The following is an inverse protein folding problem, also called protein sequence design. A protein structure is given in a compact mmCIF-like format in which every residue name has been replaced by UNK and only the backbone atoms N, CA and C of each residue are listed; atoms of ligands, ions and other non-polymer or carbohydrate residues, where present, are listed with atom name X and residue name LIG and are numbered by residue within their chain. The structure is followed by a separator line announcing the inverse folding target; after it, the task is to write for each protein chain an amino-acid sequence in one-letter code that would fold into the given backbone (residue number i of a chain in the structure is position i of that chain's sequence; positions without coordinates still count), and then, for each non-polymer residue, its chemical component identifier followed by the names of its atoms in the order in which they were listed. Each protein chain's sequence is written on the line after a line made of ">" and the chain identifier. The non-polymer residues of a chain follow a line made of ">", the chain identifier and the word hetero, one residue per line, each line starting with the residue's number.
data_IF_153134175201
#
_entry.id   IF_153134175201
#
_cell.length_a   1.000
_cell.length_b   1.000
_cell.length_c   1.000
_cell.angle_alpha   90.00
_cell.angle_beta   90.00
_cell.angle_gamma   90.00
#
_symmetry.space_group_name_H-M   'P 1'
#
loop_
_entity.id
_entity.type
_entity.pdbx_description
1 polymer ?
#
# COMPACT_ATOMS: atom_id res chain seq x y z
N UNK A 1 -31.85 -48.83 7.74
CA UNK A 1 -30.72 -47.95 6.84
C UNK A 1 -30.33 -45.95 6.72
N UNK A 2 -29.81 -45.65 7.98
CA UNK A 2 -29.09 -44.11 8.06
C UNK A 2 -29.02 -43.65 6.48
N UNK A 3 -29.93 -42.69 6.36
CA UNK A 3 -29.22 -41.94 4.99
C UNK A 3 -27.91 -41.11 5.47
N UNK A 4 -26.66 -41.82 4.75
CA UNK A 4 -25.84 -40.58 4.75
C UNK A 4 -25.82 -39.59 4.54
N UNK A 5 -26.20 -37.96 5.50
CA UNK A 5 -26.32 -37.08 5.10
C UNK A 5 -25.36 -36.53 4.16
N UNK A 6 -25.77 -36.08 2.94
CA UNK A 6 -25.39 -36.03 2.16
C UNK A 6 -24.64 -34.10 2.42
N UNK A 7 -23.20 -34.17 1.62
CA UNK A 7 -22.62 -32.92 1.87
C UNK A 7 -23.24 -31.24 1.32
N UNK A 8 -24.56 -31.84 0.54
CA UNK A 8 -25.28 -30.94 -0.29
C UNK A 8 -26.39 -30.04 0.56
N UNK A 9 -26.66 -30.92 1.65
CA UNK A 9 -27.85 -30.54 2.67
C UNK A 9 -27.21 -30.02 3.63
N UNK A 10 -26.32 -29.42 3.93
CA UNK A 10 -25.54 -28.66 4.97
C UNK A 10 -26.12 -27.13 4.32
N UNK A 11 -26.67 -26.66 6.09
CA UNK A 11 -27.31 -25.02 5.91
C UNK A 11 -26.50 -23.99 5.57
N UNK A 12 -27.08 -23.58 4.78
CA UNK A 12 -25.79 -22.47 4.46
C UNK A 12 -25.36 -21.71 5.59
N UNK A 13 -25.47 -21.54 6.55
CA UNK A 13 -24.92 -20.16 7.54
C UNK A 13 -23.79 -21.06 7.91
N UNK A 14 -23.62 -22.63 8.05
CA UNK A 14 -22.81 -23.86 8.60
C UNK A 14 -21.79 -23.17 7.11
N UNK A 15 -21.99 -23.90 6.03
CA UNK A 15 -21.30 -23.21 4.78
C UNK A 15 -20.54 -21.77 4.82
N UNK A 16 -21.50 -21.25 5.09
CA UNK A 16 -20.96 -19.38 5.35
C UNK A 16 -20.04 -19.40 6.48
N UNK A 17 -19.94 -20.52 8.05
CA UNK A 17 -18.80 -20.41 8.75
C UNK A 17 -17.83 -21.26 7.92
N UNK A 18 -17.91 -22.05 7.19
CA UNK A 18 -16.82 -23.35 6.62
C UNK A 18 -15.94 -22.36 5.47
N UNK A 19 -16.36 -21.23 4.78
CA UNK A 19 -15.78 -20.86 3.66
C UNK A 19 -15.63 -19.32 4.39
N UNK A 20 -15.73 -18.76 5.42
CA UNK A 20 -14.98 -18.15 6.31
C UNK A 20 -13.78 -18.18 7.09
N UNK A 21 -13.51 -19.81 7.02
CA UNK A 21 -12.36 -20.06 7.34
C UNK A 21 -11.34 -20.24 6.69
N UNK A 22 -11.88 -20.97 5.54
CA UNK A 22 -10.66 -21.12 4.31
C UNK A 22 -10.26 -19.91 4.11
N UNK A 23 -8.84 -20.29 3.87
CA UNK A 23 -7.78 -19.13 3.78
C UNK A 23 -7.60 -18.59 2.59
N UNK A 24 -6.59 -20.14 1.71
CA UNK A 24 -6.28 -19.74 0.50
C UNK A 24 -7.84 -19.92 -1.11
N UNK A 25 -7.35 -18.41 -2.00
CA UNK A 25 -8.29 -18.90 -3.20
C UNK A 25 -8.33 -20.44 -3.43
N UNK A 26 -7.43 -20.69 -4.07
CA UNK A 26 -7.68 -21.93 -4.48
C UNK A 26 -8.78 -23.05 -3.79
N UNK A 27 -8.17 -23.26 -2.35
CA UNK A 27 -9.29 -23.66 -1.59
C UNK A 27 -11.00 -23.14 -1.46
N UNK A 28 -11.01 -22.00 -1.66
CA UNK A 28 -12.03 -21.68 -2.04
C UNK A 28 -12.77 -21.68 -2.85
N UNK A 29 -12.17 -21.94 -4.01
CA UNK A 29 -12.01 -22.72 -6.06
C UNK A 29 -13.14 -23.98 -5.53
N UNK A 30 -12.08 -24.71 -5.20
CA UNK A 30 -12.49 -25.73 -4.35
C UNK A 30 -13.78 -26.17 -4.11
N UNK A 31 -14.13 -25.14 -2.24
CA UNK A 31 -15.43 -25.34 -1.90
C UNK A 31 -16.66 -24.86 -3.07
N UNK A 32 -16.12 -23.94 -3.67
CA UNK A 32 -17.92 -23.68 -4.63
C UNK A 32 -17.42 -24.50 -5.98
N UNK A 33 -16.76 -26.20 -5.84
CA UNK A 33 -16.81 -26.43 -7.23
C UNK A 33 -17.35 -28.04 -6.50
N UNK A 34 -17.99 -27.60 -5.49
CA UNK A 34 -18.67 -29.67 -4.91
C UNK A 34 -19.79 -29.17 -5.16
N UNK A 35 -20.73 -28.41 -5.16
CA UNK A 35 -22.13 -28.54 -5.62
C UNK A 35 -23.06 -26.95 -5.72
N UNK A 36 -23.65 -26.88 -6.41
CA UNK A 36 -24.83 -25.58 -6.45
C UNK A 36 -24.57 -25.17 -5.18
N UNK A 37 -25.26 -25.51 -4.27
CA UNK A 37 -25.79 -24.81 -3.04
C UNK A 37 -24.41 -24.16 -2.06
N UNK A 38 -23.04 -25.21 -2.38
CA UNK A 38 -21.81 -24.28 -2.18
C UNK A 38 -21.23 -23.15 -2.88
N UNK A 39 -21.48 -23.15 -3.71
CA UNK A 39 -21.39 -22.51 -5.03
C UNK A 39 -22.29 -20.92 -4.04
N UNK A 40 -23.62 -20.98 -3.86
CA UNK A 40 -24.10 -19.91 -3.59
C UNK A 40 -24.21 -19.23 -2.67
N UNK A 41 -22.94 -19.98 -1.76
CA UNK A 41 -22.45 -18.76 -0.44
C UNK A 41 -21.85 -17.49 -0.81
N UNK A 42 -21.76 -16.77 -0.75
CA UNK A 42 -21.17 -15.35 -0.92
C UNK A 42 -19.78 -15.22 0.15
N UNK A 43 -18.63 -15.12 -0.45
CA UNK A 43 -17.10 -15.21 0.13
C UNK A 43 -17.52 -14.33 0.92
N UNK A 44 -17.17 -14.55 1.92
CA UNK A 44 -16.92 -13.26 3.61
C UNK A 44 -15.87 -12.46 2.34
N UNK A 45 -15.80 -10.97 2.67
CA UNK A 45 -14.92 -10.05 2.31
C UNK A 45 -13.98 -10.35 3.47
N UNK A 46 -12.87 -10.56 3.69
CA UNK A 46 -11.87 -10.74 4.43
C UNK A 46 -11.07 -9.79 4.57
N UNK A 47 -10.04 -8.84 5.89
CA UNK A 47 -9.14 -7.80 6.04
C UNK A 47 -7.54 -8.65 5.37
N UNK A 48 -7.20 -8.26 4.90
CA UNK A 48 -6.06 -8.43 4.31
C UNK A 48 -5.01 -8.95 5.18
N UNK A 49 -4.24 -9.65 4.75
CA UNK A 49 -2.88 -10.67 5.39
C UNK A 49 -1.73 -9.64 5.52
N UNK A 50 -1.39 -9.28 6.98
CA UNK A 50 -0.23 -9.05 7.09
C UNK A 50 1.10 -9.68 7.03
N UNK A 51 2.01 -9.00 6.06
CA UNK A 51 3.01 -9.28 5.61
C UNK A 51 3.96 -8.88 6.43
N UNK A 52 4.83 -9.67 7.26
CA UNK A 52 6.01 -9.06 8.20
C UNK A 52 7.49 -9.32 7.38
N UNK A 53 8.25 -8.29 7.25
CA UNK A 53 9.44 -8.73 6.27
C UNK A 53 10.40 -10.14 6.56
N UNK A 54 10.15 -11.16 7.81
CA UNK A 54 10.41 -12.63 7.76
C UNK A 54 9.58 -13.17 7.37
N UNK A 55 8.92 -12.96 6.90
CA UNK A 55 7.72 -13.70 6.08
C UNK A 55 6.12 -14.48 7.15
N UNK A 56 6.25 -13.68 8.50
CA UNK A 56 4.99 -13.75 8.79
C UNK A 56 3.77 -13.15 8.37
N UNK A 57 2.37 -14.62 8.02
CA UNK A 57 1.80 -13.71 7.81
C UNK A 57 0.58 -13.93 8.78
N UNK A 58 -0.05 -12.48 9.05
CA UNK A 58 -0.99 -12.42 10.57
C UNK A 58 -1.95 -12.05 9.62
N UNK A 59 -3.52 -12.26 10.51
CA UNK A 59 -4.79 -11.74 9.86
C UNK A 59 -4.91 -10.61 11.19
N UNK A 60 -4.95 -9.49 10.60
CA UNK A 60 -5.56 -8.38 11.50
C UNK A 60 -6.10 -8.07 12.45
N UNK A 61 -7.05 -9.12 12.66
CA UNK A 61 -8.35 -8.90 13.89
C UNK A 61 -7.84 -10.27 14.54
N UNK A 62 -7.25 -11.73 14.46
CA UNK A 62 -7.15 -13.15 14.82
C UNK A 62 -5.71 -12.54 15.65
N UNK A 63 -5.77 -13.35 16.78
CA UNK A 63 -4.56 -14.21 17.59
C UNK A 63 -3.65 -14.45 16.52
N UNK A 64 -1.89 -14.10 16.39
CA UNK A 64 -1.30 -14.07 15.59
C UNK A 64 -1.13 -16.01 14.79
N UNK A 65 -1.68 -16.03 14.14
CA UNK A 65 -1.64 -17.51 13.77
C UNK A 65 -0.50 -17.29 12.80
N UNK A 66 0.87 -18.16 12.41
CA UNK A 66 2.03 -17.92 12.12
C UNK A 66 1.56 -18.67 10.33
N UNK A 67 0.82 -18.15 9.70
CA UNK A 67 0.62 -19.29 8.53
C UNK A 67 2.02 -19.64 7.45
N UNK A 68 3.15 -18.99 7.34
CA UNK A 68 4.20 -18.89 6.56
C UNK A 68 4.99 -18.71 7.31
N UNK A 69 6.46 -18.72 7.04
CA UNK A 69 7.25 -17.79 7.53
C UNK A 69 8.59 -18.18 5.98
N UNK A 70 9.47 -17.34 6.21
CA UNK A 70 10.20 -17.12 4.67
C UNK A 70 12.10 -17.75 5.27
N UNK A 71 12.39 -18.40 4.11
CA UNK A 71 13.74 -18.56 4.42
C UNK A 71 14.76 -17.50 5.38
N UNK A 72 15.58 -18.16 6.27
CA UNK A 72 16.46 -17.19 7.00
C UNK A 72 17.07 -15.53 5.97
N UNK A 73 17.46 -15.94 4.94
CA UNK A 73 18.09 -15.10 4.36
C UNK A 73 17.07 -14.43 3.17
N UNK A 74 15.56 -14.68 3.36
CA UNK A 74 15.23 -13.91 2.70
C UNK A 74 14.37 -12.82 3.28
N UNK A 75 13.87 -11.80 2.81
CA UNK A 75 12.94 -10.45 3.61
C UNK A 75 11.91 -10.29 2.29
N UNK A 76 10.54 -9.89 2.41
CA UNK A 76 9.96 -9.26 2.09
C UNK A 76 10.10 -7.48 2.39
N UNK A 77 10.18 -6.64 1.07
CA UNK A 77 10.54 -5.13 0.91
C UNK A 77 9.41 -4.90 0.50
N UNK A 78 8.02 -5.05 0.05
CA UNK A 78 7.16 -4.78 -0.59
C UNK A 78 5.60 -5.32 -1.18
N UNK A 79 4.79 -4.60 -1.32
CA UNK A 79 3.63 -6.01 -2.04
C UNK A 79 2.74 -4.61 -2.56
N UNK A 80 2.48 -5.70 -4.10
CA UNK A 80 1.25 -4.90 -4.88
C UNK A 80 0.55 -6.35 -5.25
N UNK A 81 -0.74 -6.09 -4.78
CA UNK A 81 -1.79 -6.98 -4.98
C UNK A 81 -1.25 -8.06 -4.48
N UNK A 82 -1.05 -9.09 -4.58
CA UNK A 82 -1.29 -10.70 -4.81
C UNK A 82 0.84 -11.02 -4.76
N UNK A 83 1.21 -10.02 -5.26
CA UNK A 83 2.81 -9.87 -5.61
C UNK A 83 3.35 -8.99 -4.13
N UNK A 84 4.70 -10.14 -3.93
CA UNK A 84 5.56 -10.04 -3.13
C UNK A 84 6.60 -9.71 -3.26
N UNK A 85 7.70 -8.09 -3.72
CA UNK A 85 8.88 -8.02 -3.65
C UNK A 85 9.95 -8.88 -2.38
N UNK A 86 10.72 -9.77 -2.99
CA UNK A 86 11.42 -10.52 -2.19
C UNK A 86 12.93 -10.21 -2.61
N UNK A 87 13.38 -9.82 -1.59
CA UNK A 87 14.95 -9.91 -1.02
C UNK A 87 16.31 -11.14 -0.77
N UNK A 88 16.50 -11.50 -1.70
CA UNK A 88 17.19 -12.72 -0.66
C UNK A 88 18.96 -12.58 -0.76
N UNK A 89 19.22 -12.76 0.42
CA UNK A 89 20.89 -12.37 0.51
C UNK A 89 21.60 -13.66 0.69
N UNK A 90 22.36 -13.64 -0.13
CA UNK A 90 23.63 -14.60 -0.26
C UNK A 90 23.91 -14.75 1.15
N UNK A 91 24.44 -15.47 1.67
CA UNK A 91 24.86 -15.69 2.79
C UNK A 91 26.84 -15.83 2.72
N UNK A 92 27.28 -15.94 1.74
CA UNK A 92 28.37 -15.99 1.69
C UNK A 92 29.26 -14.91 0.91
N UNK A 93 28.34 -14.32 0.08
CA UNK A 93 28.75 -13.16 -1.06
C UNK A 93 28.08 -11.53 -0.06
N UNK A 94 27.24 -11.96 0.22
CA UNK A 94 26.17 -10.84 0.85
C UNK A 94 25.56 -10.01 -0.16
N UNK A 95 25.72 -10.57 -0.95
CA UNK A 95 24.98 -10.25 -2.43
C UNK A 95 23.47 -10.03 -2.18
N UNK A 96 22.86 -8.90 -2.49
CA UNK A 96 21.37 -9.42 -2.56
C UNK A 96 20.77 -9.74 -4.29
N UNK A 97 19.69 -10.41 -3.60
CA UNK A 97 19.03 -10.90 -5.44
C UNK A 97 17.52 -10.73 -4.95
N UNK A 98 16.63 -9.64 -6.11
CA UNK A 98 15.51 -9.31 -5.77
C UNK A 98 14.78 -9.89 -7.26
N UNK A 99 13.75 -10.20 -6.60
CA UNK A 99 12.27 -11.15 -7.01
C UNK A 99 10.68 -10.91 -7.07
N UNK A 100 10.40 -10.81 -7.87
CA UNK A 100 8.85 -10.93 -7.60
C UNK A 100 8.03 -12.16 -7.76
N UNK A 101 7.08 -12.13 -6.25
CA UNK A 101 6.46 -13.53 -6.26
C UNK A 101 5.60 -13.47 -6.41
N UNK A 102 4.51 -14.00 -6.75
CA UNK A 102 3.27 -14.07 -6.64
C UNK A 102 2.42 -15.18 -5.51
N UNK A 103 1.86 -14.34 -4.70
CA UNK A 103 1.98 -15.02 -3.23
C UNK A 103 1.08 -16.85 -3.48
N UNK A 104 0.00 -16.54 -4.24
CA UNK A 104 -0.82 -17.56 -4.91
C UNK A 104 -0.48 -18.51 -5.48
N UNK A 105 0.05 -18.09 -6.71
CA UNK A 105 0.13 -18.81 -8.31
C UNK A 105 1.69 -19.52 -8.24
N UNK A 106 2.32 -19.02 -7.40
CA UNK A 106 4.03 -19.17 -7.26
C UNK A 106 4.67 -18.68 -8.46
N UNK A 107 4.37 -17.55 -9.60
CA UNK A 107 4.96 -17.17 -10.54
C UNK A 107 5.66 -16.30 -10.21
N UNK A 108 7.41 -16.64 -10.29
CA UNK A 108 8.49 -15.92 -9.88
C UNK A 108 8.79 -14.82 -11.53
N UNK A 109 9.55 -13.65 -11.31
CA UNK A 109 9.98 -12.71 -12.28
C UNK A 109 11.08 -12.10 -11.46
N UNK A 110 11.95 -12.05 -12.43
CA UNK A 110 13.44 -11.52 -11.61
C UNK A 110 12.97 -10.05 -11.65
N UNK A 111 13.97 -9.73 -10.94
CA UNK A 111 13.48 -8.13 -10.28
C UNK A 111 14.96 -7.62 -10.50
N UNK A 112 15.40 -6.91 -11.68
CA UNK A 112 16.51 -6.47 -11.83
C UNK A 112 17.44 -5.53 -11.03
N UNK A 113 18.65 -5.38 -10.80
CA UNK A 113 19.41 -4.45 -10.41
C UNK A 113 19.25 -3.48 -9.58
N UNK A 114 18.32 -3.57 -8.25
CA UNK A 114 18.11 -2.85 -7.73
C UNK A 114 19.78 -2.86 -6.67
N UNK A 115 20.86 -3.44 -6.68
CA UNK A 115 22.03 -4.03 -6.00
C UNK A 115 22.66 -2.76 -7.03
N UNK A 116 23.12 -2.70 -8.16
CA UNK A 116 23.59 -1.85 -8.73
C UNK A 116 23.82 -0.97 -9.22
N UNK A 117 22.54 -0.36 -8.68
CA UNK A 117 21.99 0.84 -8.64
C UNK A 117 21.59 1.65 -7.44
N UNK A 118 21.73 1.21 -5.88
CA UNK A 118 21.55 1.34 -4.95
C UNK A 118 23.17 1.24 -4.29
N UNK A 119 23.64 0.37 -4.96
CA UNK A 119 25.52 0.70 -4.47
C UNK A 119 25.65 -0.53 -3.50
N UNK A 120 26.87 -0.62 -2.89
CA UNK A 120 27.28 -0.79 -1.27
C UNK A 120 26.12 0.57 -0.61
N UNK A 121 25.18 -0.52 0.04
CA UNK A 121 24.33 0.99 1.13
C UNK A 121 24.58 0.67 2.48
N UNK A 122 24.67 1.44 3.05
CA UNK A 122 24.61 1.66 4.39
C UNK A 122 23.20 0.78 4.87
N UNK A 123 23.91 0.48 6.39
CA UNK A 123 22.62 -0.29 7.38
C UNK A 123 21.49 0.47 7.15
N UNK A 124 21.04 1.98 7.24
CA UNK A 124 19.99 2.27 7.08
C UNK A 124 19.37 2.27 5.71
N UNK A 125 19.59 2.05 4.65
CA UNK A 125 18.91 2.21 3.44
C UNK A 125 17.68 1.32 3.74
N UNK A 126 16.55 1.71 3.18
CA UNK A 126 15.16 0.97 2.91
C UNK A 126 14.48 1.23 1.68
N UNK A 127 13.92 0.64 1.06
CA UNK A 127 12.83 0.10 -0.02
C UNK A 127 11.58 1.02 0.86
N UNK A 128 11.21 1.95 0.69
CA UNK A 128 9.84 2.29 1.44
C UNK A 128 8.48 1.97 0.63
N UNK A 129 8.45 2.05 -0.56
CA UNK A 129 7.19 1.34 -1.18
C UNK A 129 7.42 0.59 -2.34
N UNK A 130 6.67 -0.38 -2.86
CA UNK A 130 6.78 -0.37 -4.28
C UNK A 130 5.14 -1.35 -4.67
N UNK A 131 5.37 -0.49 -5.66
CA UNK A 131 3.90 0.08 -6.70
C UNK A 131 4.21 -0.90 -8.24
N UNK A 132 3.24 -1.34 -8.73
CA UNK A 132 3.74 -2.48 -10.20
C UNK A 132 1.78 -1.83 -10.21
N UNK A 133 2.14 -1.38 -11.97
CA UNK A 133 1.20 -1.18 -12.51
C UNK A 133 -0.12 -2.07 -13.07
N UNK A 134 0.49 -2.74 -13.34
CA UNK A 134 0.00 -4.20 -14.08
C UNK A 134 0.98 -5.49 -13.83
N UNK A 135 0.61 -6.56 -12.87
CA UNK A 135 1.70 -7.56 -12.56
C UNK A 135 1.30 -8.78 -13.96
N UNK A 136 2.46 -9.66 -14.07
CA UNK A 136 3.82 -9.33 -13.66
C UNK A 136 4.86 -8.54 -14.81
N UNK A 137 4.63 -8.01 -15.52
CA UNK A 137 4.90 -7.53 -16.88
C UNK A 137 5.11 -6.07 -17.08
N UNK A 138 4.56 -5.40 -16.35
CA UNK A 138 4.09 -3.78 -16.21
C UNK A 138 5.11 -3.03 -15.45
N UNK A 139 4.81 -1.77 -15.22
CA UNK A 139 5.69 -0.53 -14.76
C UNK A 139 6.13 -1.04 -13.13
N UNK A 140 7.17 -0.81 -12.55
CA UNK A 140 7.10 -0.92 -11.20
C UNK A 140 7.90 0.29 -11.01
N UNK A 141 7.17 0.96 -9.50
CA UNK A 141 8.03 2.18 -9.07
C UNK A 141 8.31 1.70 -7.83
N UNK A 142 9.36 2.28 -7.28
CA UNK A 142 10.14 1.99 -6.33
C UNK A 142 10.82 2.87 -5.53
N UNK A 143 9.59 3.79 -4.28
CA UNK A 143 10.31 4.28 -3.63
C UNK A 143 11.31 4.07 -2.78
N UNK A 144 12.29 5.01 -2.41
CA UNK A 144 13.38 4.28 -1.21
C UNK A 144 13.37 5.43 -0.25
N UNK A 145 14.14 5.47 0.63
CA UNK A 145 14.75 6.46 1.38
C UNK A 145 16.40 6.84 1.39
N UNK A 146 16.56 6.96 0.23
CA UNK A 146 17.87 7.57 -0.01
C UNK A 146 17.85 9.13 -0.84
N UNK A 147 18.26 9.83 -0.38
CA UNK A 147 18.18 11.48 -0.93
C UNK A 147 18.51 11.15 -2.30
N UNK A 148 19.71 10.71 -2.51
CA UNK A 148 20.34 10.30 -4.25
C UNK A 148 19.41 9.73 -5.03
N UNK A 149 18.55 9.10 -4.84
CA UNK A 149 17.38 8.19 -5.60
C UNK A 149 16.19 8.06 -4.87
N UNK A 150 15.28 8.88 -4.79
CA UNK A 150 14.13 8.56 -3.86
C UNK A 150 13.37 7.69 -4.60
N UNK A 151 13.62 8.28 -5.96
CA UNK A 151 12.30 6.89 -6.88
C UNK A 151 12.79 6.56 -7.99
N UNK A 152 12.91 4.82 -8.20
CA UNK A 152 13.20 4.15 -9.01
C UNK A 152 12.07 3.45 -10.21
N UNK A 153 11.89 3.69 -11.09
CA UNK A 153 11.64 2.73 -12.02
C UNK A 153 12.15 1.81 -13.02
N UNK A 154 11.65 1.02 -12.98
CA UNK A 154 11.71 -0.94 -13.01
C UNK A 154 10.73 -1.15 -14.52
N UNK A 155 11.14 -1.33 -15.02
CA UNK A 155 10.13 -2.13 -16.46
C UNK A 155 11.07 -3.67 -16.39
N UNK A 156 10.66 -4.37 -15.71
CA UNK A 156 11.01 -6.09 -15.94
C UNK A 156 11.62 -6.22 -16.89
N UNK A 157 12.91 -6.78 -17.27
CA UNK A 157 13.49 -7.67 -18.35
C UNK A 157 13.57 -6.58 -19.64
N UNK A 158 13.22 -4.92 -19.13
CA UNK A 158 13.56 -3.88 -20.17
C UNK A 158 14.40 -2.90 -20.04
N UNK A 159 14.83 -2.63 -18.64
CA UNK A 159 15.48 -1.51 -18.00
C UNK A 159 15.23 -0.92 -16.95
N UNK A 160 15.61 0.20 -16.62
CA UNK A 160 15.56 1.28 -15.54
C UNK A 160 15.43 2.26 -15.67
N UNK A 161 15.09 3.39 -14.94
CA UNK A 161 15.55 4.61 -14.85
C UNK A 161 15.47 5.34 -13.19
N UNK A 162 16.14 6.14 -13.16
CA UNK A 162 16.54 6.97 -11.96
C UNK A 162 16.77 8.69 -12.65
N UNK A 163 16.03 9.41 -11.51
CA UNK A 163 16.22 10.68 -11.48
C UNK A 163 17.71 10.93 -11.67
N UNK A 164 17.70 12.52 -11.77
CA UNK A 164 19.30 12.92 -11.43
C UNK A 164 19.73 12.87 -10.27
N UNK A 165 20.79 12.54 -9.47
CA UNK A 165 20.67 12.58 -7.93
C UNK A 165 20.56 14.21 -7.37
N UNK A 166 19.37 14.16 -6.36
CA UNK A 166 19.72 15.59 -5.89
C UNK A 166 18.55 16.49 -6.39
N UNK A 167 18.03 15.88 -7.48
CA UNK A 167 17.44 17.46 -8.32
C UNK A 167 15.91 17.21 -7.61
N UNK A 168 15.43 18.61 -7.53
CA UNK A 168 13.99 18.74 -7.16
C UNK A 168 13.42 18.14 -8.72
N UNK A 169 11.38 18.36 -8.03
CA UNK A 169 11.13 18.02 -6.81
C UNK A 169 11.88 16.49 -6.05
N UNK A 170 12.25 15.62 -6.83
CA UNK A 170 12.54 14.45 -6.17
C UNK A 170 12.99 14.53 -5.26
N UNK A 171 13.63 15.06 -4.21
CA UNK A 171 14.33 15.13 -3.26
C UNK A 171 13.26 15.13 -1.97
N UNK A 172 12.20 15.59 -2.16
CA UNK A 172 11.15 16.06 -1.50
C UNK A 172 10.09 15.14 -1.51
N UNK A 173 10.47 13.61 -2.35
CA UNK A 173 9.30 12.89 -2.37
C UNK A 173 9.13 11.95 -1.66
N UNK A 174 8.31 12.15 -0.71
CA UNK A 174 7.50 11.28 0.46
C UNK A 174 6.71 10.32 0.58
N UNK A 175 5.55 9.99 -0.96
CA UNK A 175 4.93 8.97 -0.83
C UNK A 175 4.58 8.72 -2.91
N UNK A 176 4.32 7.72 -3.33
CA UNK A 176 4.16 7.46 -4.63
C UNK A 176 2.67 6.68 -4.29
N UNK A 177 2.15 7.06 -5.66
CA UNK A 177 0.49 5.92 -6.22
C UNK A 177 0.63 6.40 -7.25
N UNK A 178 -0.02 4.82 -7.99
CA UNK A 178 -0.88 4.92 -9.42
C UNK A 178 -2.26 5.64 -8.98
N UNK A 179 -2.77 6.02 -9.61
CA UNK A 179 -3.83 6.22 -10.45
C UNK A 179 -4.27 5.87 -11.89
N UNK A 180 -4.74 5.33 -12.13
CA UNK A 180 -5.02 4.12 -13.27
C UNK A 180 -3.68 4.01 -13.83
N UNK A 181 -3.12 4.58 -15.05
CA UNK A 181 -2.00 4.16 -15.86
C UNK A 181 -1.01 5.09 -15.51
N UNK A 182 -1.32 6.40 -14.86
CA UNK A 182 -0.02 7.60 -14.07
C UNK A 182 0.32 6.88 -13.44
N UNK A 183 1.75 7.56 -12.63
CA UNK A 183 1.94 7.36 -11.24
C UNK A 183 2.07 8.98 -10.69
N UNK A 184 1.85 8.81 -9.60
CA UNK A 184 1.83 10.36 -8.81
C UNK A 184 2.87 9.88 -7.42
N UNK A 185 2.99 11.27 -7.23
CA UNK A 185 4.38 11.67 -6.53
C UNK A 185 3.69 12.69 -5.21
N UNK A 186 3.70 12.71 -3.54
CA UNK A 186 3.80 13.11 -3.29
C UNK A 186 4.56 13.74 -2.72
N UNK A 187 4.96 15.06 -1.98
CA UNK A 187 5.93 15.68 -1.54
C UNK A 187 5.98 15.76 -0.05
N UNK A 188 7.19 16.58 0.65
CA UNK A 188 7.21 17.12 1.82
C UNK A 188 6.41 18.14 1.94
N UNK A 189 6.17 18.98 1.10
CA UNK A 189 5.47 20.34 1.13
C UNK A 189 3.98 20.27 0.92
N UNK A 190 3.48 18.88 0.73
CA UNK A 190 2.04 18.52 0.28
C UNK A 190 2.03 19.09 -1.43
N UNK A 191 2.64 18.89 -2.18
CA UNK A 191 2.75 19.06 -3.43
C UNK A 191 2.21 18.00 -3.99
N UNK A 192 1.49 17.69 -5.02
CA UNK A 192 0.89 16.32 -6.04
C UNK A 192 1.74 16.53 -7.37
N UNK A 193 2.11 15.61 -7.55
CA UNK A 193 3.09 15.68 -9.29
C UNK A 193 2.87 14.49 -9.86
N UNK A 194 2.20 14.09 -10.70
CA UNK A 194 1.99 13.48 -11.96
C UNK A 194 3.65 13.22 -13.05
N UNK A 195 3.91 11.97 -13.13
CA UNK A 195 4.77 11.71 -13.65
C UNK A 195 4.40 11.07 -15.00
N UNK A 196 5.30 11.86 -16.06
CA UNK A 196 5.24 11.38 -17.59
C UNK A 196 6.26 10.59 -18.30
N UNK A 197 6.28 9.08 -18.21
CA UNK A 197 6.76 8.15 -18.35
C UNK A 197 6.43 7.90 -19.86
N UNK A 198 7.57 7.94 -20.48
CA UNK A 198 7.75 6.71 -21.55
C UNK A 198 8.83 6.02 -21.93
N UNK A 199 8.60 4.90 -22.99
CA UNK A 199 9.51 3.81 -22.86
C UNK A 199 10.70 4.28 -24.28
N UNK A 200 11.59 3.50 -24.52
CA UNK A 200 12.42 3.83 -25.23
C UNK A 200 12.23 2.11 -26.26
N UNK A 201 12.87 2.91 -27.43
CA UNK A 201 12.58 1.63 -28.40
C UNK A 201 13.05 0.03 -27.80
N UNK A 202 13.34 -0.27 -25.89
CA UNK A 202 14.42 -1.54 -25.88
C UNK A 202 13.18 -1.64 -24.90
N UNK A 203 12.07 -0.99 -24.46
CA UNK A 203 11.13 -0.93 -23.27
C UNK A 203 11.55 -0.26 -22.12
N UNK A 204 12.78 0.10 -21.88
CA UNK A 204 13.25 0.83 -20.84
C UNK A 204 12.33 2.09 -20.72
N UNK A 205 11.70 2.22 -19.40
CA UNK A 205 11.46 3.45 -18.39
C UNK A 205 11.88 4.83 -18.90
N UNK A 206 11.47 6.27 -18.89
CA UNK A 206 12.11 6.95 -19.02
C UNK A 206 11.08 8.31 -18.37
N UNK A 207 11.61 9.02 -17.21
CA UNK A 207 10.88 10.05 -17.11
C UNK A 207 11.29 11.46 -18.30
N UNK A 208 10.12 11.85 -19.08
CA UNK A 208 10.29 12.64 -19.31
C UNK A 208 9.51 14.32 -19.40
N UNK A 209 9.02 14.17 -17.88
CA UNK A 209 8.76 16.19 -17.11
C UNK A 209 7.47 15.22 -16.06
N UNK A 210 7.42 16.27 -15.32
CA UNK A 210 6.42 16.28 -13.86
C UNK A 210 5.63 17.37 -14.71
N UNK A 211 4.19 17.67 -13.98
CA UNK A 211 2.97 18.27 -14.15
C UNK A 211 2.85 18.30 -12.64
N UNK A 212 2.75 19.59 -12.19
CA UNK A 212 2.44 19.92 -10.84
C UNK A 212 0.77 19.90 -10.75
N UNK A 213 0.38 19.15 -10.00
CA UNK A 213 -1.58 18.32 -10.23
C UNK A 213 -1.78 19.79 -9.42
N UNK A 214 -1.46 19.30 -7.94
CA UNK A 214 -1.85 20.37 -6.40
C UNK A 214 -0.99 20.51 -6.02
N UNK A 215 -0.46 22.44 -5.80
CA UNK A 215 0.46 22.66 -5.39
C UNK A 215 0.27 23.73 -3.27
N UNK A 216 0.75 23.35 -2.93
CA UNK A 216 0.19 23.69 -1.30
C UNK A 216 0.74 25.34 -1.59
N UNK A 217 -0.04 26.33 -0.86
CA UNK A 217 0.55 27.41 -0.73
C UNK A 217 0.79 27.33 0.57
N UNK A 218 2.29 27.51 0.83
CA UNK A 218 2.93 27.46 2.50
C UNK A 218 2.57 29.24 2.68
N UNK A 219 1.41 29.89 3.37
CA UNK A 219 0.90 31.03 3.47
C UNK A 219 0.64 30.47 5.36
N UNK A 220 1.39 30.80 6.24
CA UNK A 220 0.81 30.40 7.59
C UNK A 220 2.17 28.87 7.95
N UNK A 221 3.03 28.95 8.23
CA UNK A 221 3.58 28.97 9.49
C UNK A 221 5.51 29.49 9.23
N UNK A 222 5.57 30.14 10.05
CA UNK A 222 7.25 30.95 10.32
C UNK A 222 8.35 29.89 10.22
N UNK A 223 8.94 29.79 9.38
CA UNK A 223 10.07 28.97 9.15
C UNK A 223 11.28 29.17 10.02
N UNK A 224 11.10 28.20 10.77
CA UNK A 224 11.98 28.16 11.91
C UNK A 224 13.00 27.00 11.73
N UNK A 225 13.62 27.41 10.59
CA UNK A 225 14.79 26.38 10.62
C UNK A 225 15.55 25.98 11.67
N UNK A 226 15.25 25.71 12.45
CA UNK A 226 15.84 25.43 13.67
C UNK A 226 17.03 24.15 12.90
N UNK A 227 18.25 24.83 13.16
CA UNK A 227 19.20 24.19 12.19
C UNK A 227 19.42 23.01 11.93
N UNK A 228 19.00 22.25 10.89
CA UNK A 228 19.50 21.25 9.99
C UNK A 228 21.20 21.62 10.60
N UNK A 229 21.84 21.14 11.24
CA UNK A 229 23.40 21.25 10.95
C UNK A 229 23.52 21.04 9.42
N UNK A 230 24.01 22.28 8.60
CA UNK A 230 24.95 22.08 7.35
C UNK A 230 25.31 20.64 7.42
N UNK A 231 25.03 19.34 6.01
CA UNK A 231 25.73 18.48 6.06
C UNK A 231 27.38 18.64 6.14
N UNK A 232 27.93 18.68 7.26
CA UNK A 232 29.33 18.29 7.02
C UNK A 232 29.66 17.79 5.45
N UNK A 233 30.23 18.57 5.01
CA UNK A 233 31.32 17.71 3.76
C UNK A 233 31.24 16.44 4.20
N UNK A 234 30.85 15.39 4.33
CA UNK A 234 31.12 14.39 4.19
C UNK A 234 30.68 13.20 2.69
N UNK A 235 31.85 12.71 2.11
CA UNK A 235 31.47 12.28 1.18
C UNK A 235 30.57 10.86 1.02
N UNK A 236 29.52 10.92 1.94
CA UNK A 236 28.47 9.59 2.43
C UNK A 236 26.92 9.96 2.39
N UNK A 237 26.79 9.37 1.25
CA UNK A 237 25.14 9.58 0.43
C UNK A 237 24.09 9.99 1.73
N UNK A 238 23.39 10.92 2.13
CA UNK A 238 22.87 11.39 3.15
C UNK A 238 21.48 10.31 2.90
N UNK A 239 21.26 9.83 3.80
CA UNK A 239 19.90 8.64 3.85
C UNK A 239 18.61 9.93 4.53
N UNK A 240 17.98 10.23 3.78
CA UNK A 240 16.65 10.43 4.57
C UNK A 240 16.22 9.78 5.80
N UNK A 241 16.73 10.08 6.80
CA UNK A 241 16.20 9.46 8.19
C UNK A 241 14.85 9.36 8.13
N UNK A 242 13.92 10.34 8.09
CA UNK A 242 12.81 10.02 8.24
C UNK A 242 11.67 10.90 6.91
N UNK A 243 10.66 10.75 6.25
CA UNK A 243 9.70 11.36 5.32
C UNK A 243 8.68 11.62 7.14
N UNK A 244 8.89 12.52 7.73
CA UNK A 244 8.21 12.79 8.93
C UNK A 244 8.84 13.70 9.17
N UNK A 245 7.32 14.88 9.02
CA UNK A 245 8.21 15.99 9.63
C UNK A 245 7.36 16.37 11.57
N UNK A 246 8.83 16.37 12.19
CA UNK A 246 8.81 16.71 13.35
C UNK A 246 8.54 18.91 14.16
N UNK A 247 7.61 18.41 14.83
CA UNK A 247 7.24 20.39 15.16
C UNK A 247 7.64 19.87 16.65
N UNK A 248 8.26 20.68 17.27
CA UNK A 248 8.46 20.50 18.90
C UNK A 248 6.78 21.15 19.27
N UNK A 249 6.18 20.54 20.25
CA UNK A 249 4.86 20.85 21.12
C UNK A 249 5.54 21.27 22.40
N UNK A 250 4.55 21.76 23.00
CA UNK A 250 5.45 22.20 24.77
C UNK A 250 5.07 21.11 25.60
N UNK A 251 4.34 20.24 24.82
CA UNK A 251 4.28 18.65 25.97
C UNK A 251 5.04 17.28 25.16
N UNK A 252 5.97 17.84 23.81
CA UNK A 252 6.57 16.92 23.67
C UNK A 252 6.95 16.98 22.29
N UNK A 253 7.13 15.44 21.24
CA UNK A 253 7.34 16.19 19.53
C UNK A 253 6.25 15.05 19.13
N UNK A 254 5.88 16.07 17.94
CA UNK A 254 4.55 16.05 17.05
C UNK A 254 5.02 15.74 15.81
N UNK A 255 4.98 14.20 15.29
CA UNK A 255 5.34 13.03 14.15
C UNK A 255 4.43 13.69 13.12
N UNK A 256 4.33 14.16 12.13
CA UNK A 256 3.39 14.23 11.12
C UNK A 256 3.92 13.41 9.78
N UNK A 257 3.20 12.19 9.41
CA UNK A 257 3.23 11.37 8.39
C UNK A 257 2.21 11.63 7.01
N UNK A 258 2.22 11.45 6.06
CA UNK A 258 1.46 11.27 4.77
C UNK A 258 1.45 9.87 4.09
N UNK A 259 0.30 9.70 3.71
CA UNK A 259 -0.01 8.43 3.03
C UNK A 259 -0.61 9.06 1.57
N UNK A 260 -0.28 8.68 0.60
CA UNK A 260 -0.90 8.92 -0.34
C UNK A 260 -1.73 7.88 -1.33
N UNK A 261 -3.05 7.40 -1.56
CA UNK A 261 -3.83 6.93 -1.56
C UNK A 261 -4.69 6.87 -2.96
N UNK A 262 -4.72 5.61 -3.72
CA UNK A 262 -5.53 5.59 -4.94
C UNK A 262 -6.96 5.09 -4.66
N UNK A 263 -7.96 6.08 -4.36
CA UNK A 263 -9.35 5.58 -4.21
C UNK A 263 -10.15 5.40 -5.42
N UNK A 264 -10.18 4.31 -6.08
CA UNK A 264 -10.90 3.55 -7.33
C UNK A 264 -12.23 3.78 -7.39
N UNK A 265 -12.58 4.04 -6.36
CA UNK A 265 -13.84 4.43 -6.28
C UNK A 265 -14.29 5.53 -6.45
N UNK A 266 -13.60 6.40 -6.61
CA UNK A 266 -13.60 8.14 -6.77
C UNK A 266 -13.09 8.66 -8.20
N UNK A 267 -11.90 7.61 -8.96
CA UNK A 267 -11.08 7.86 -9.07
C UNK A 267 -10.38 8.96 -9.30
N UNK A 268 -9.84 8.83 -7.62
CA UNK A 268 -9.42 10.34 -7.72
C UNK A 268 -8.12 9.86 -6.71
N UNK A 269 -6.87 10.62 -5.61
CA UNK A 269 -5.86 10.45 -4.95
C UNK A 269 -6.32 11.29 -3.65
N UNK A 270 -6.36 10.36 -2.41
CA UNK A 270 -6.26 10.88 -2.11
C UNK A 270 -4.85 11.26 -0.61
N UNK A 271 -4.71 11.84 0.22
CA UNK A 271 -3.45 12.08 0.77
C UNK A 271 -4.04 12.36 2.61
N UNK A 272 -4.11 10.90 2.98
CA UNK A 272 -4.06 10.90 4.18
C UNK A 272 -2.94 11.73 5.29
N UNK A 273 -3.21 12.74 5.87
CA UNK A 273 -2.41 13.13 7.13
C UNK A 273 -2.32 12.77 8.25
N UNK A 274 -1.65 12.55 8.87
CA UNK A 274 -1.56 11.14 10.52
C UNK A 274 -0.31 12.27 11.15
N UNK A 275 -0.67 12.81 12.61
CA UNK A 275 -0.37 13.44 13.31
C UNK A 275 -0.14 12.43 14.38
N UNK A 276 1.14 11.95 15.08
CA UNK A 276 1.65 11.15 16.18
C UNK A 276 1.77 12.07 16.97
N UNK A 277 1.66 11.60 18.42
CA UNK A 277 2.63 12.44 19.41
C UNK A 277 2.81 12.02 20.46
N UNK A 278 3.87 11.69 21.10
CA UNK A 278 4.63 10.91 22.35
C UNK A 278 5.81 11.82 23.00
N UNK A 279 5.55 11.34 24.18
CA UNK A 279 7.36 11.34 24.73
C UNK A 279 8.66 10.18 24.10
N UNK A 280 9.62 10.65 23.94
CA UNK A 280 10.99 10.20 23.32
C UNK A 280 10.33 8.52 23.99
N UNK A 281 10.62 8.41 25.03
CA UNK A 281 10.05 7.03 25.45
C UNK A 281 8.99 6.19 25.93
N UNK A 282 7.75 6.89 25.39
CA UNK A 282 6.42 6.22 26.13
C UNK A 282 5.97 6.29 24.12
N UNK A 283 4.79 5.34 24.63
CA UNK A 283 3.63 5.07 23.46
C UNK A 283 3.26 5.56 22.95
N UNK A 284 3.86 5.92 21.32
CA UNK A 284 3.53 7.04 20.57
C UNK A 284 1.28 6.72 20.49
N UNK A 285 0.78 7.90 20.72
CA UNK A 285 -0.50 7.94 20.21
C UNK A 285 -0.86 8.87 18.57
N UNK A 286 -1.81 8.23 18.32
CA UNK A 286 -2.24 9.29 17.29
C UNK A 286 -3.45 10.39 17.34
N UNK A 287 -3.40 11.58 17.13
CA UNK A 287 -3.83 12.86 17.82
C UNK A 287 -4.41 13.25 16.71
N UNK A 288 -4.20 13.41 15.42
CA UNK A 288 -4.56 13.88 14.44
C UNK A 288 -4.68 12.99 13.20
N UNK A 289 -5.80 13.10 12.20
CA UNK A 289 -5.96 12.39 11.21
C UNK A 289 -6.90 13.58 10.26
N UNK A 290 -6.26 13.65 9.33
CA UNK A 290 -6.89 14.52 7.74
C UNK A 290 -6.71 13.53 7.02
N UNK A 291 -8.01 14.12 5.76
CA UNK A 291 -7.91 13.37 4.61
C UNK A 291 -7.96 14.06 3.70
N UNK A 292 -7.76 14.52 2.92
CA UNK A 292 -7.85 15.38 2.09
C UNK A 292 -8.16 14.58 0.18
N UNK A 293 -8.89 14.97 -0.58
CA UNK A 293 -8.50 14.62 -1.94
C UNK A 293 -8.31 15.43 -2.93
N UNK A 294 -7.50 15.11 -4.27
CA UNK A 294 -6.77 16.20 -5.58
C UNK A 294 -7.71 16.61 -6.00
N UNK A 295 -7.80 17.63 -5.61
CA UNK A 295 -9.12 18.54 -7.50
C UNK A 295 -7.82 18.90 -8.39
N UNK A 296 -7.45 18.52 -8.97
CA UNK A 296 -6.70 18.67 -10.49
C UNK A 296 -7.31 20.21 -10.88
N UNK A 297 -8.84 20.58 -10.77
CA UNK A 297 -9.79 21.66 -11.83
C UNK A 297 -9.53 22.83 -10.75
N UNK A 298 -9.00 22.59 -9.61
CA UNK A 298 -8.64 23.86 -8.60
C UNK A 298 -7.29 23.53 -8.33
N UNK A 299 -6.88 23.10 -8.57
CA UNK A 299 -5.47 22.60 -8.11
C UNK A 299 -4.84 22.74 -6.60
N UNK A 300 -5.95 22.08 -5.71
CA UNK A 300 -5.78 22.66 -4.35
C UNK A 300 -6.16 20.96 -3.87
N UNK A 301 -6.19 20.63 -2.13
CA UNK A 301 -6.02 19.47 -1.48
C UNK A 301 -7.50 20.30 -1.17
N UNK A 302 -8.87 18.86 -1.19
CA UNK A 302 -9.84 18.99 -0.90
C UNK A 302 -10.30 18.66 0.07
N UNK A 303 -10.67 19.18 1.76
CA UNK A 303 -10.85 18.34 2.99
C UNK A 303 -12.13 17.43 2.37
N UNK A 304 -12.20 15.93 2.84
CA UNK A 304 -13.04 15.20 2.82
C UNK A 304 -13.52 14.95 4.10
N UNK A 305 -14.67 15.44 4.63
CA UNK A 305 -15.24 15.01 5.58
C UNK A 305 -16.39 13.93 5.96
N UNK A 306 -17.27 13.15 4.53
CA UNK A 306 -18.37 12.69 4.24
C UNK A 306 -17.86 11.46 4.44
N UNK A 307 -16.56 10.76 4.81
CA UNK A 307 -16.59 9.49 5.15
C UNK A 307 -15.62 8.96 3.57
N UNK A 308 -15.28 7.39 3.38
CA UNK A 308 -14.88 7.44 2.34
C UNK A 308 -16.03 6.48 1.55
N UNK A 309 -16.92 6.15 1.01
CA UNK A 309 -17.96 5.80 0.69
C UNK A 309 -17.83 4.37 0.50
N UNK A 310 -18.14 3.52 1.78
CA UNK A 310 -18.74 2.42 2.05
C UNK A 310 -17.16 1.91 1.92
N UNK A 311 -15.80 2.25 1.92
CA UNK A 311 -14.15 1.84 1.84
C UNK A 311 -13.83 2.52 3.41
N UNK A 312 -12.90 1.39 3.11
CA UNK A 312 -12.05 1.71 4.45
C UNK A 312 -10.59 1.90 3.73
N UNK A 313 -9.30 2.42 4.39
CA UNK A 313 -7.99 2.48 3.96
C UNK A 313 -7.30 1.60 4.25
N UNK A 314 -6.36 1.12 3.95
CA UNK A 314 -4.98 0.21 4.90
C UNK A 314 -4.13 1.17 4.64
N UNK A 315 -2.97 2.03 5.20
CA UNK A 315 -2.01 2.65 5.09
C UNK A 315 -0.87 2.00 5.79
N UNK A 316 0.39 2.19 5.59
CA UNK A 316 1.47 2.11 5.57
C UNK A 316 2.43 3.22 5.15
N UNK A 317 4.09 2.94 5.80
CA UNK A 317 5.06 3.70 5.20
C UNK A 317 5.31 2.47 3.57
N UNK A 318 4.75 1.47 3.58
CA UNK A 318 5.50 0.58 2.71
C UNK A 318 4.25 0.21 1.76
N UNK A 319 2.91 0.03 1.94
CA UNK A 319 2.09 0.71 1.17
C UNK A 319 1.17 1.45 1.50
N UNK A 320 -0.01 1.69 0.65
CA UNK A 320 -1.02 2.54 0.89
C UNK A 320 -2.44 1.38 -0.15
N UNK A 321 -3.60 1.02 0.35
CA UNK A 321 -4.58 1.23 -0.62
C UNK A 321 -6.31 1.11 0.18
N UNK A 322 -6.91 1.66 -0.94
CA UNK A 322 -8.47 1.61 -0.60
C UNK A 322 -8.94 0.03 -0.93
N UNK A 323 -10.59 -0.31 -0.21
CA UNK A 323 -11.33 -1.60 -0.50
C UNK A 323 -12.46 -1.10 0.36
N UNK A 324 -13.23 -1.93 -0.22
CA UNK A 324 -14.65 -1.99 0.41
C UNK A 324 -14.93 -2.39 1.56
N UNK A 325 -15.17 -1.98 2.34
CA UNK A 325 -15.70 -2.32 3.41
C UNK A 325 -16.76 -3.19 3.89
N UNK A 326 -16.94 -4.17 4.50
CA UNK A 326 -17.66 -5.57 4.77
C UNK A 326 -17.35 -6.39 5.44
N UNK A 327 -17.46 -7.59 6.00
CA UNK A 327 -16.94 -8.73 6.89
C UNK A 327 -16.53 -7.73 8.20
N UNK A 328 -15.08 -8.18 8.00
CA UNK A 328 -14.00 -7.84 9.44
C UNK A 328 -13.64 -5.71 9.21
N UNK A 329 -14.02 -5.50 7.32
CA UNK A 329 -13.38 -4.29 7.79
C UNK A 329 -14.35 -3.34 8.11
N UNK A 330 -14.16 -2.56 8.77
CA UNK A 330 -14.93 -1.50 9.00
C UNK A 330 -14.64 -0.33 8.19
N UNK A 331 -16.74 0.46 7.54
CA UNK A 331 -16.68 1.37 6.82
C UNK A 331 -15.84 2.73 6.64
N UNK A 332 -15.89 3.61 6.70
CA UNK A 332 -15.23 4.81 7.12
C UNK A 332 -13.73 4.92 7.36
N UNK A 333 -13.23 4.05 7.32
CA UNK A 333 -11.96 3.79 8.58
C UNK A 333 -10.58 3.16 7.72
N UNK A 334 -9.48 4.13 8.89
CA UNK A 334 -8.44 4.24 8.33
C UNK A 334 -7.34 3.01 9.11
N UNK A 335 -6.85 1.99 8.84
CA UNK A 335 -5.95 0.95 9.07
C UNK A 335 -4.80 1.59 9.41
N UNK A 336 -3.66 1.90 10.52
CA UNK A 336 -2.60 2.91 10.25
C UNK A 336 -2.01 1.01 10.63
N UNK A 337 -0.92 0.24 9.85
CA UNK A 337 -0.30 -0.84 10.25
C UNK A 337 0.96 -0.85 11.10
N UNK A 338 1.40 0.18 10.76
CA UNK A 338 2.48 0.61 12.31
C UNK A 338 2.13 0.19 13.35
N UNK A 339 1.02 1.26 14.05
CA UNK A 339 0.47 1.03 15.21
C UNK A 339 -0.46 -0.17 15.63
N UNK A 340 -1.07 -0.72 15.09
CA UNK A 340 -2.67 -1.23 14.93
C UNK A 340 -3.47 -0.59 15.16
N UNK A 341 -3.43 0.92 14.83
CA UNK A 341 -5.02 1.78 15.57
C UNK A 341 -5.52 1.74 14.21
N UNK A 342 -6.77 1.71 14.54
CA UNK A 342 -7.89 2.25 13.73
C UNK A 342 -8.97 3.40 13.47
N UNK A 343 -8.14 4.34 12.96
CA UNK A 343 -9.18 5.40 13.01
C UNK A 343 -10.63 5.88 12.23
N UNK A 344 -11.65 5.90 12.85
CA UNK A 344 -13.31 6.17 11.85
C UNK A 344 -13.12 7.71 11.94
N UNK A 345 -13.60 7.40 10.86
CA UNK A 345 -13.64 9.37 9.88
C UNK A 345 -14.95 10.12 10.92
N UNK A 346 -15.95 9.35 10.36
CA UNK A 346 -17.38 9.62 11.05
C UNK A 346 -17.77 9.58 12.56
N UNK A 347 -17.15 9.36 13.67
CA UNK A 347 -17.14 9.44 14.77
C UNK A 347 -15.82 10.48 15.23
N UNK A 348 -14.60 10.19 14.44
CA UNK A 348 -13.51 10.60 15.01
C UNK A 348 -12.56 9.72 15.81
N UNK A 349 -12.92 8.97 16.09
CA UNK A 349 -12.74 8.32 17.46
C UNK A 349 -11.24 7.15 16.71
N UNK A 350 -10.02 6.70 17.46
CA UNK A 350 -8.66 6.12 17.38
C UNK A 350 -8.84 4.80 18.05
N UNK A 351 -9.04 3.56 17.96
CA UNK A 351 -8.70 2.10 18.68
C UNK A 351 -7.28 2.43 19.29
N UNK A 352 -7.40 1.75 20.41
CA UNK A 352 -5.92 2.10 21.01
C UNK A 352 -5.07 1.07 19.82
N UNK A 353 -3.62 1.41 20.09
CA UNK A 353 -2.87 0.35 19.75
C UNK A 353 -2.72 -1.24 19.71
N UNK A 354 -2.17 -2.06 18.47
CA UNK A 354 -2.46 -3.54 18.99
C UNK A 354 -0.56 -3.85 18.82
N UNK A 355 0.07 -4.44 20.05
CA UNK A 355 1.01 -4.43 20.18
C UNK A 355 2.05 -5.92 19.13
N UNK A 356 1.76 -5.57 17.87
CA UNK A 356 1.91 -6.44 17.13
C UNK A 356 2.67 -5.93 15.19
N UNK A 357 2.81 -4.85 15.80
CA UNK A 357 2.72 -3.97 14.77
C UNK A 357 3.92 -3.89 14.20
N UNK A 358 4.50 -4.36 12.93
CA UNK A 358 6.04 -3.81 12.78
C UNK A 358 5.82 -2.62 11.18
N UNK A 359 6.79 -1.79 11.63
CA UNK A 359 6.84 -0.84 10.74
C UNK A 359 7.52 -0.74 9.47
N UNK A 360 7.42 -1.83 9.19
CA UNK A 360 8.38 -2.80 7.57
C UNK A 360 7.69 -3.88 7.24
N UNK A 361 6.31 -4.36 7.78
CA UNK A 361 5.46 -5.02 7.45
C UNK A 361 4.28 -4.21 6.27
N UNK A 362 3.94 -5.29 5.14
CA UNK A 362 3.11 -5.08 3.89
C UNK A 362 2.40 -5.63 3.76
N UNK A 363 1.36 -5.36 3.33
CA UNK A 363 -0.13 -6.20 3.24
C UNK A 363 -0.42 -7.12 1.63
N UNK A 364 -1.14 -8.46 1.79
CA UNK A 364 -1.21 -9.21 0.85
C UNK A 364 -2.89 -8.90 0.49
N UNK A 365 -3.40 -8.65 -0.66
CA UNK A 365 -4.75 -8.81 -0.55
C UNK A 365 -5.08 -10.33 -2.01
N UNK A 366 -5.94 -10.62 -1.53
CA UNK A 366 -6.79 -11.96 -1.51
C UNK A 366 -7.15 -12.05 -3.37
N UNK A 367 -7.20 -12.83 -4.23
CA UNK A 367 -7.42 -12.79 -5.57
C UNK A 367 -9.15 -12.87 -5.31
N UNK A 368 -9.78 -12.10 -6.04
CA UNK A 368 -11.30 -11.84 -5.77
C UNK A 368 -11.85 -10.67 -5.22
N UNK A 369 -11.57 -10.03 -4.21
CA UNK A 369 -11.70 -9.11 -3.91
C UNK A 369 -11.71 -7.49 -4.86
N UNK A 370 -11.46 -7.70 -6.03
CA UNK A 370 -11.86 -7.10 -7.08
C UNK A 370 -13.13 -7.55 -8.18
N UNK A 371 -13.12 -8.58 -8.74
CA UNK A 371 -14.21 -9.32 -8.99
C UNK A 371 -16.01 -8.82 -8.48
N UNK A 372 -15.91 -7.99 -7.78
CA UNK A 372 -17.75 -7.69 -7.97
C UNK A 372 -18.10 -6.47 -8.61
N UNK A 373 -17.21 -5.96 -9.02
CA UNK A 373 -17.71 -4.36 -9.56
C UNK A 373 -18.22 -4.55 -11.72
N UNK A 374 -17.99 -5.80 -11.73
CA UNK A 374 -18.28 -6.15 -13.01
C UNK A 374 -19.78 -6.13 -13.45
N UNK A 375 -20.37 -6.58 -12.35
CA UNK A 375 -21.96 -6.97 -12.75
C UNK A 375 -23.05 -6.43 -12.31
N UNK A 376 -23.16 -4.48 -11.68
CA UNK A 376 -24.21 -4.18 -11.54
C UNK A 376 -24.33 -2.78 -12.13
N UNK A 377 -23.79 -2.89 -13.74
CA UNK A 377 -24.14 -2.12 -14.86
C UNK A 377 -24.40 -2.24 -15.72
N UNK A 378 -25.18 -3.88 -16.04
CA UNK A 378 -25.98 -4.41 -17.31
C UNK A 378 -27.25 -4.66 -16.71
N UNK A 379 -28.11 -4.40 -16.02
CA UNK A 379 -29.31 -4.66 -15.79
C UNK A 379 -30.05 -3.64 -15.07
N UNK A 380 -30.13 -2.91 -16.44
CA UNK A 380 -31.72 -1.52 -16.62
C UNK A 380 -31.62 -1.01 -17.74
N UNK A 381 -32.92 -1.20 -18.49
CA UNK A 381 -33.00 -1.43 -19.49
C UNK A 381 -33.22 -2.85 -20.94
N UNK A 382 -33.83 -3.71 -20.67
CA UNK A 382 -34.96 -4.10 -21.59
C UNK A 382 -36.04 -4.82 -21.05
N UNK A 383 -37.07 -3.93 -20.52
CA UNK A 383 -38.60 -4.62 -20.67
C UNK A 383 -39.45 -3.61 -21.54
N UNK A 384 -39.13 -3.76 -23.40
CA UNK A 384 -40.12 -2.99 -24.11
C UNK A 384 -40.95 -4.67 -24.17
N UNK A 385 -41.96 -4.78 -23.87
CA UNK A 385 -42.89 -5.99 -24.82
C UNK A 385 -43.47 -5.69 -26.19
N UNK A 386 -42.98 -6.60 -26.72
CA UNK A 386 -43.71 -6.25 -28.05
C UNK A 386 -44.95 -7.84 -28.01
N UNK A 387 -45.72 -7.27 -28.21
CA UNK A 387 -47.15 -8.14 -28.29
C UNK A 387 -48.22 -7.44 -28.55
N UNK A 388 -48.36 -7.40 -30.05
CA UNK A 388 -49.36 -7.66 -31.26
C UNK A 388 -48.94 -7.65 -32.56
#
# INVERSE_FOLDING_TARGET
>A
MASISSWSDLPQDLLRLVIARVALPVDRARFRAVCRSWRSVPSPRRTPWLVAPDGFLMRFEDDPCRLVAFPDNCRCIGSTDSWLVMDLTDSKTRTHTYTLENFFSKTTVPFPELDTVIGNVSKPFEVRKVLMRSPPEGLVAVRTNKYSYPIILVQPGKGLWLPQPRTAPYTRLIDIAFLHDRLYGLTRDEDLFSFHIAFDGKGAPTVTGMECIVKHSTVDHDHHEHGLEQPRKSTDDNIEYNSMRYDDDEDGVVMTIWYLVESRARGKLLMVRRQIKGPQLATRFTCKVEVFEADASTSTWVPVSGGLDGHALFVSKRFSRSVFAGGDVAEDTIYFMETGEAYNMRSKTTTPPILMASTHATCLFLPGSLDYYKKEKKSTYTNLRVDQ
#
